data_IF_904886848692
#
_entry.id   IF_904886848692
#
_cell.length_a   1.000
_cell.length_b   1.000
_cell.length_c   1.000
_cell.angle_alpha   90.00
_cell.angle_beta   90.00
_cell.angle_gamma   90.00
#
_symmetry.space_group_name_H-M   'P 1'
#
loop_
_entity.id
_entity.type
_entity.pdbx_description
1 polymer ?
#
# COMPACT_ATOMS: atom_id res chain seq x y z
N UNK A 1 -1.91 11.75 -30.35
CA UNK A 1 -2.98 10.51 -30.21
C UNK A 1 -3.12 10.12 -29.01
N UNK A 2 -4.05 11.04 -28.43
CA UNK A 2 -4.61 10.54 -26.86
C UNK A 2 -5.38 9.05 -26.65
N UNK A 3 -3.72 8.37 -26.32
CA UNK A 3 -4.31 6.65 -26.20
C UNK A 3 -5.00 7.18 -25.10
N UNK A 4 -6.78 6.89 -24.74
CA UNK A 4 -7.40 7.17 -23.53
C UNK A 4 -7.06 6.12 -22.44
N UNK A 5 -6.94 6.04 -21.40
CA UNK A 5 -6.59 5.22 -20.57
C UNK A 5 -7.47 4.57 -20.21
N UNK A 6 -7.72 3.08 -20.58
CA UNK A 6 -8.80 2.21 -20.00
C UNK A 6 -8.89 2.27 -18.93
N UNK A 7 -8.33 2.48 -17.95
CA UNK A 7 -8.13 3.17 -16.64
C UNK A 7 -9.09 4.16 -16.22
N UNK A 8 -8.99 4.70 -17.35
CA UNK A 8 -10.27 6.18 -16.86
C UNK A 8 -11.33 6.16 -18.35
N UNK A 9 -11.44 5.47 -18.87
CA UNK A 9 -12.85 5.45 -19.54
C UNK A 9 -14.09 5.48 -18.51
N UNK A 10 -14.56 6.83 -19.40
CA UNK A 10 -16.33 6.86 -18.56
C UNK A 10 -17.02 6.23 -18.91
N UNK A 11 -17.39 4.81 -18.35
CA UNK A 11 -18.28 4.07 -18.32
C UNK A 11 -19.20 4.83 -17.69
N UNK A 12 -21.26 4.86 -18.27
CA UNK A 12 -22.00 5.78 -17.66
C UNK A 12 -22.77 5.21 -16.59
N UNK A 13 -22.14 3.86 -15.99
CA UNK A 13 -23.14 3.12 -14.67
C UNK A 13 -21.73 2.83 -13.44
N UNK A 14 -21.16 3.97 -13.53
CA UNK A 14 -20.21 3.95 -12.81
C UNK A 14 -20.85 3.68 -11.04
N UNK A 15 -21.60 2.64 -10.55
CA UNK A 15 -21.50 2.78 -9.05
C UNK A 15 -20.07 2.60 -8.09
N UNK A 16 -19.83 3.49 -7.03
CA UNK A 16 -18.68 3.67 -6.94
C UNK A 16 -17.69 2.57 -5.94
N UNK A 17 -18.33 1.43 -5.24
CA UNK A 17 -18.69 0.44 -4.37
C UNK A 17 -18.31 -0.76 -5.04
N UNK A 18 -18.31 -0.84 -6.46
CA UNK A 18 -18.30 -1.91 -7.63
C UNK A 18 -17.23 -2.15 -8.15
N UNK A 19 -16.41 -2.95 -7.78
CA UNK A 19 -15.38 -3.06 -9.02
C UNK A 19 -15.19 -3.36 -10.54
N UNK A 20 -14.80 -2.16 -11.11
CA UNK A 20 -15.30 -2.21 -12.74
C UNK A 20 -14.03 -3.71 -13.19
N UNK A 21 -14.59 -4.22 -14.76
CA UNK A 21 -13.75 -5.27 -15.00
C UNK A 21 -12.06 -4.64 -15.06
N UNK A 22 -11.43 -4.10 -15.19
CA UNK A 22 -10.41 -3.37 -14.77
C UNK A 22 -9.84 -3.35 -13.59
N UNK A 23 -10.64 -3.15 -12.25
CA UNK A 23 -10.10 -3.47 -11.13
C UNK A 23 -10.08 -4.87 -10.65
N UNK A 24 -10.49 -5.71 -11.36
CA UNK A 24 -10.65 -7.09 -10.90
C UNK A 24 -8.73 -7.72 -11.02
N UNK A 25 -8.42 -8.73 -10.29
CA UNK A 25 -7.65 -9.80 -10.73
C UNK A 25 -7.36 -10.55 -11.80
N UNK A 26 -6.26 -10.67 -12.40
CA UNK A 26 -6.22 -11.11 -13.79
C UNK A 26 -5.82 -12.65 -13.61
N UNK A 27 -6.78 -13.37 -14.37
CA UNK A 27 -6.64 -14.62 -13.85
C UNK A 27 -5.65 -15.38 -15.34
N UNK A 28 -4.41 -15.91 -14.81
CA UNK A 28 -3.77 -16.43 -15.71
C UNK A 28 -4.04 -18.09 -16.33
N UNK A 29 -3.70 -18.29 -17.47
CA UNK A 29 -3.59 -19.83 -18.20
C UNK A 29 -3.45 -20.61 -16.92
N UNK A 30 -4.07 -21.91 -16.72
CA UNK A 30 -3.31 -22.87 -16.08
C UNK A 30 -2.51 -23.96 -16.65
N UNK A 31 -1.47 -23.59 -16.15
CA UNK A 31 -0.08 -24.77 -16.43
C UNK A 31 0.69 -24.60 -17.44
N UNK A 32 1.49 -23.10 -17.53
CA UNK A 32 2.46 -22.71 -18.42
C UNK A 32 2.80 -21.58 -17.90
N UNK A 33 3.93 -21.03 -18.39
CA UNK A 33 4.34 -19.70 -18.76
C UNK A 33 3.78 -18.63 -18.84
N UNK A 34 3.72 -18.01 -17.56
CA UNK A 34 3.03 -16.45 -17.65
C UNK A 34 3.47 -15.56 -19.48
N UNK A 35 2.34 -15.31 -19.74
CA UNK A 35 2.60 -14.49 -20.95
C UNK A 35 3.45 -12.77 -20.14
N UNK A 36 4.39 -12.70 -20.75
CA UNK A 36 5.27 -11.40 -20.46
C UNK A 36 4.31 -9.74 -20.30
N UNK A 37 3.16 -9.89 -21.84
CA UNK A 37 2.56 -8.91 -21.93
C UNK A 37 0.86 -8.86 -20.94
N UNK A 38 1.04 -9.88 -20.79
CA UNK A 38 -0.15 -9.88 -19.26
C UNK A 38 0.18 -10.05 -18.08
N UNK A 39 1.61 -10.34 -17.93
CA UNK A 39 2.11 -10.67 -16.36
C UNK A 39 2.38 -8.88 -16.52
N UNK A 40 2.87 -8.25 -17.05
CA UNK A 40 3.50 -7.18 -17.09
C UNK A 40 2.39 -5.68 -16.70
N UNK A 41 1.15 -6.30 -17.12
CA UNK A 41 0.03 -5.15 -17.09
C UNK A 41 -0.97 -5.96 -15.28
N UNK A 42 -0.62 -7.05 -14.60
CA UNK A 42 -1.43 -7.06 -13.69
C UNK A 42 -1.43 -6.51 -12.69
N UNK A 43 -2.57 -6.00 -12.12
CA UNK A 43 -2.93 -5.37 -11.36
C UNK A 43 -2.27 -6.55 -9.83
N UNK A 44 -3.28 -7.72 -9.86
CA UNK A 44 -2.88 -8.97 -8.66
C UNK A 44 -3.07 -10.29 -10.14
N UNK A 45 -2.31 -11.30 -9.61
CA UNK A 45 -2.46 -12.32 -9.97
C UNK A 45 -3.18 -12.99 -9.26
N UNK A 46 -4.33 -13.52 -9.82
CA UNK A 46 -5.51 -14.37 -9.29
C UNK A 46 -5.04 -15.97 -8.66
N UNK A 47 -4.91 -16.15 -7.74
CA UNK A 47 -5.17 -17.49 -7.03
C UNK A 47 -5.94 -18.28 -8.15
N UNK A 48 -5.71 -19.83 -8.60
CA UNK A 48 -5.85 -20.64 -8.86
C UNK A 48 -7.25 -21.50 -7.64
N UNK A 49 -8.02 -21.57 -8.59
CA UNK A 49 -9.62 -22.13 -7.27
C UNK A 49 -9.07 -23.35 -6.63
N UNK A 50 -8.63 -24.10 -7.85
CA UNK A 50 -8.64 -25.60 -6.63
C UNK A 50 -6.45 -25.52 -5.84
N UNK A 51 -6.81 -25.85 -4.68
CA UNK A 51 -5.64 -25.53 -3.93
C UNK A 51 -4.60 -26.38 -4.37
N UNK A 52 -4.63 -27.14 -5.24
CA UNK A 52 -3.92 -28.39 -5.78
C UNK A 52 -2.88 -27.73 -6.85
N UNK A 53 -3.45 -26.83 -7.45
CA UNK A 53 -2.92 -26.03 -8.34
C UNK A 53 -1.46 -24.90 -8.11
N UNK A 54 -1.45 -24.57 -6.82
CA UNK A 54 -0.92 -23.23 -6.38
C UNK A 54 0.40 -23.90 -5.98
N UNK A 55 1.29 -24.89 -6.23
CA UNK A 55 2.38 -25.36 -6.57
C UNK A 55 2.91 -24.79 -6.98
N UNK A 56 2.45 -25.15 -8.29
CA UNK A 56 2.78 -25.03 -9.76
C UNK A 56 2.82 -23.78 -10.22
N UNK A 57 1.43 -22.87 -9.61
CA UNK A 57 1.08 -21.57 -9.89
C UNK A 57 1.94 -20.33 -9.37
N UNK A 58 2.71 -20.89 -7.95
CA UNK A 58 3.67 -20.44 -7.52
C UNK A 58 5.13 -20.26 -8.37
N UNK A 59 5.36 -21.04 -8.97
CA UNK A 59 6.64 -21.76 -9.73
C UNK A 59 6.39 -20.61 -10.90
N UNK A 60 5.55 -20.49 -11.94
CA UNK A 60 4.86 -20.04 -12.35
C UNK A 60 5.28 -18.22 -12.22
N UNK A 61 4.99 -18.16 -11.06
CA UNK A 61 5.24 -16.52 -11.11
C UNK A 61 6.64 -16.28 -10.55
N UNK A 62 7.02 -16.99 -10.08
CA UNK A 62 8.49 -16.46 -9.72
C UNK A 62 9.76 -17.12 -11.25
N UNK A 63 9.20 -17.68 -12.23
CA UNK A 63 9.91 -17.69 -13.46
C UNK A 63 9.33 -16.48 -14.12
N UNK A 64 8.26 -15.79 -14.23
CA UNK A 64 7.70 -14.71 -14.66
C UNK A 64 8.68 -13.47 -14.26
N UNK A 65 8.48 -13.80 -12.54
CA UNK A 65 9.88 -12.45 -11.77
C UNK A 65 11.40 -12.69 -12.59
N UNK A 66 11.69 -13.79 -12.65
CA UNK A 66 13.13 -13.32 -12.73
C UNK A 66 13.05 -13.48 -14.15
N UNK A 67 12.32 -14.14 -15.05
CA UNK A 67 11.73 -13.30 -16.55
C UNK A 67 12.41 -11.78 -16.99
N UNK A 68 10.97 -11.63 -16.22
CA UNK A 68 11.10 -10.19 -16.04
C UNK A 68 12.15 -8.98 -15.62
N UNK A 69 12.89 -9.79 -14.74
CA UNK A 69 13.98 -8.82 -14.27
C UNK A 69 14.86 -8.73 -15.26
N UNK A 70 15.05 -10.01 -15.62
CA UNK A 70 16.49 -10.25 -16.77
C UNK A 70 16.04 -9.50 -17.82
N UNK A 71 14.91 -9.03 -18.46
CA UNK A 71 14.03 -8.56 -19.60
C UNK A 71 14.09 -7.09 -19.44
N UNK A 72 13.95 -6.63 -18.50
CA UNK A 72 13.89 -5.09 -17.90
C UNK A 72 15.07 -4.95 -17.28
N UNK A 73 16.37 -5.36 -17.06
CA UNK A 73 17.43 -5.36 -16.89
C UNK A 73 17.88 -4.44 -15.55
N UNK A 74 16.84 -4.83 -14.63
CA UNK A 74 16.45 -4.23 -13.21
C UNK A 74 17.84 -4.51 -12.63
N UNK A 75 17.93 -3.00 -11.97
CA UNK A 75 18.78 -2.91 -10.92
C UNK A 75 18.78 -2.78 -9.07
N UNK A 76 17.61 -2.37 -9.18
CA UNK A 76 17.31 -2.24 -7.86
C UNK A 76 17.88 -1.19 -6.82
N UNK A 77 18.59 -0.35 -7.70
CA UNK A 77 19.62 0.55 -6.65
C UNK A 77 18.79 1.68 -5.72
N UNK A 78 17.81 2.36 -6.97
CA UNK A 78 17.03 3.02 -6.12
C UNK A 78 16.47 2.59 -4.17
N UNK A 79 15.98 1.21 -4.60
CA UNK A 79 15.69 0.49 -2.88
C UNK A 79 16.55 0.35 -2.12
N UNK A 80 18.02 0.41 -2.72
CA UNK A 80 19.41 0.39 -1.80
C UNK A 80 19.71 1.83 -1.19
N UNK A 81 19.32 3.11 -1.52
CA UNK A 81 19.36 4.25 -1.08
C UNK A 81 19.13 4.71 0.51
N UNK A 82 19.80 4.65 1.00
CA UNK A 82 19.43 4.97 2.35
C UNK A 82 18.45 6.11 2.97
N UNK A 83 18.81 7.35 1.92
CA UNK A 83 17.92 8.39 2.03
C UNK A 83 16.33 8.20 1.83
N UNK A 84 16.18 7.15 1.05
CA UNK A 84 14.70 7.15 0.31
C UNK A 84 14.55 5.16 1.05
N UNK A 85 15.12 4.67 1.45
CA UNK A 85 15.01 3.33 2.52
C UNK A 85 13.51 3.39 3.05
N UNK A 86 13.28 4.76 3.62
CA UNK A 86 12.24 4.60 3.94
C UNK A 86 10.23 3.99 3.49
N UNK A 87 10.37 4.66 2.28
CA UNK A 87 9.60 3.94 1.46
C UNK A 87 8.86 2.37 1.60
N UNK A 88 10.12 1.61 1.78
CA UNK A 88 9.67 -0.04 1.86
C UNK A 88 9.36 -0.23 2.95
N UNK A 89 9.13 0.63 4.13
CA UNK A 89 8.59 0.41 6.09
C UNK A 89 7.34 1.65 5.65
N UNK A 90 6.93 2.10 4.96
CA UNK A 90 5.86 3.10 4.92
C UNK A 90 4.40 2.29 4.56
N UNK A 91 4.08 1.46 5.65
CA UNK A 91 2.59 0.73 5.54
C UNK A 91 1.20 1.28 5.90
N UNK A 92 1.10 2.56 6.16
CA UNK A 92 -0.17 3.50 6.25
C UNK A 92 0.44 5.05 6.16
N UNK A 93 0.16 5.53 4.57
CA UNK A 93 0.17 7.08 4.13
C UNK A 93 -1.26 7.35 4.19
N UNK A 94 -1.81 8.25 4.67
CA UNK A 94 -2.83 9.17 4.37
C UNK A 94 -3.12 10.04 3.97
N UNK A 95 -4.48 10.01 2.85
CA UNK A 95 -4.83 11.54 1.85
C UNK A 95 -5.50 12.20 2.83
N UNK A 96 -4.85 13.48 3.32
CA UNK A 96 -5.17 14.38 4.14
C UNK A 96 -5.23 15.81 3.33
N UNK A 97 -6.89 16.43 3.15
CA UNK A 97 -6.87 17.55 3.00
C UNK A 97 -6.34 18.58 3.51
N UNK A 98 -5.36 19.36 2.77
CA UNK A 98 -4.69 20.36 3.60
C UNK A 98 -5.69 21.25 4.48
N UNK A 99 -6.92 21.99 4.25
CA UNK A 99 -7.81 22.52 5.10
C UNK A 99 -8.86 21.40 5.70
N UNK A 100 -8.77 20.13 6.30
CA UNK A 100 -9.23 19.07 6.58
C UNK A 100 -9.41 20.40 7.96
N UNK A 101 -10.40 20.23 8.88
CA UNK A 101 -11.03 20.87 10.26
C UNK A 101 -10.41 19.91 11.26
N UNK A 102 -9.86 18.64 11.22
CA UNK A 102 -9.18 18.31 12.22
C UNK A 102 -7.37 18.82 12.00
N UNK A 103 -7.04 19.06 10.80
CA UNK A 103 -5.48 19.23 10.61
C UNK A 103 -5.53 20.78 10.55
N UNK A 104 -6.62 21.80 10.33
CA UNK A 104 -6.29 23.17 10.43
C UNK A 104 -7.42 23.92 11.31
N UNK A 105 -7.02 24.55 12.23
CA UNK A 105 -7.93 25.05 12.73
C UNK A 105 -8.51 26.98 12.14
N UNK A 106 -9.65 26.21 12.04
CA UNK A 106 -10.12 28.24 11.14
C UNK A 106 -10.42 29.40 11.96
N UNK A 107 -10.76 29.10 13.08
CA UNK A 107 -10.83 30.04 14.27
C UNK A 107 -9.67 31.12 14.93
N UNK A 108 -8.46 30.12 14.98
CA UNK A 108 -7.34 30.49 15.20
C UNK A 108 -6.52 30.56 13.70
N UNK A 109 -6.86 30.18 13.04
CA UNK A 109 -5.84 30.15 11.59
C UNK A 109 -4.26 29.32 11.86
N UNK A 110 -4.83 28.14 11.89
CA UNK A 110 -3.26 27.84 12.24
C UNK A 110 -3.44 26.04 12.24
N UNK A 111 -2.50 25.58 12.06
CA UNK A 111 -2.73 24.11 11.69
C UNK A 111 -2.51 23.36 13.28
N UNK A 112 -3.19 22.22 13.25
CA UNK A 112 -3.09 21.36 14.63
C UNK A 112 -2.64 20.00 14.58
N UNK A 113 -1.68 19.33 14.25
CA UNK A 113 -0.89 18.26 13.88
C UNK A 113 -1.36 17.34 15.00
N UNK A 114 -1.13 17.50 16.37
CA UNK A 114 -1.67 16.57 17.16
C UNK A 114 -3.24 16.39 17.35
N UNK A 115 -4.04 17.15 16.65
CA UNK A 115 -5.31 16.99 17.40
C UNK A 115 -5.27 16.31 15.85
N UNK A 116 -5.03 16.29 14.59
CA UNK A 116 -5.35 15.01 13.71
C UNK A 116 -4.90 13.91 14.00
N UNK A 117 -3.76 13.99 14.43
CA UNK A 117 -3.26 12.23 14.51
C UNK A 117 -3.75 11.89 16.04
N UNK A 118 -4.23 12.30 16.99
CA UNK A 118 -5.30 12.13 17.44
C UNK A 118 -6.25 11.38 16.89
N UNK A 119 -7.30 12.53 16.27
CA UNK A 119 -8.68 11.89 15.58
C UNK A 119 -8.24 10.60 14.75
N UNK A 120 -7.30 10.32 13.74
CA UNK A 120 -6.40 8.53 13.53
C UNK A 120 -6.31 8.10 14.37
N UNK A 121 -5.69 7.85 15.59
CA UNK A 121 -4.82 6.88 16.76
C UNK A 121 -5.53 5.85 16.70
N UNK A 122 -6.93 5.69 16.34
CA UNK A 122 -7.79 4.59 16.21
C UNK A 122 -7.47 3.41 15.42
N UNK A 123 -6.40 4.15 14.25
CA UNK A 123 -6.05 3.29 13.19
C UNK A 123 -4.90 2.45 13.47
N UNK A 124 -3.67 2.85 14.49
CA UNK A 124 -2.70 2.73 14.55
C UNK A 124 -1.74 3.19 14.29
N UNK A 125 -2.14 4.63 13.97
CA UNK A 125 -0.90 5.62 13.57
C UNK A 125 -0.14 5.20 11.66
N UNK A 126 0.21 6.68 11.26
CA UNK A 126 1.06 6.50 9.98
C UNK A 126 1.89 6.54 10.06
N UNK A 127 2.47 6.07 8.73
CA UNK A 127 4.37 6.44 8.49
C UNK A 127 4.25 7.49 7.32
N UNK A 128 3.38 8.11 7.10
CA UNK A 128 3.42 9.24 6.01
C UNK A 128 1.84 9.76 6.15
N UNK A 129 2.14 11.10 5.22
CA UNK A 129 0.75 11.50 4.68
C UNK A 129 0.65 12.36 3.35
N UNK A 130 0.00 12.23 2.58
CA UNK A 130 -0.25 13.52 1.44
C UNK A 130 -1.48 14.47 1.88
N UNK A 131 -0.03 15.65 1.53
CA UNK A 131 -1.28 16.68 1.30
C UNK A 131 -1.85 17.20 0.17
N UNK A 132 -3.02 17.03 0.38
CA UNK A 132 -3.99 17.40 -1.06
C UNK A 132 -4.59 19.15 -0.31
N UNK A 133 -3.93 19.31 -2.26
CA UNK A 133 -4.83 20.90 -1.96
C UNK A 133 -5.58 21.34 -2.78
N UNK A 134 -5.89 20.71 -4.35
CA UNK A 134 -6.14 21.89 -5.29
C UNK A 134 -7.36 21.58 -5.58
N UNK A 135 -7.93 19.76 -5.65
CA UNK A 135 -9.55 19.39 -5.97
C UNK A 135 -10.10 19.54 -4.87
N UNK A 136 -11.38 20.19 -5.22
CA UNK A 136 -12.25 20.44 -6.32
C UNK A 136 -12.50 21.77 -6.24
N UNK A 137 -11.31 22.91 -5.46
CA UNK A 137 -11.57 24.27 -5.77
C UNK A 137 -10.46 24.91 -6.70
N UNK A 138 -9.89 23.77 -7.37
CA UNK A 138 -9.01 24.63 -8.70
C UNK A 138 -9.50 25.36 -9.48
N UNK A 139 -9.10 26.25 -9.88
CA UNK A 139 -9.87 27.07 -11.30
C UNK A 139 -10.98 28.21 -10.94
N UNK A 140 -11.11 28.30 -9.26
CA UNK A 140 -12.14 29.43 -8.72
C UNK A 140 -11.52 30.62 -8.59
N UNK A 141 -9.94 30.92 -8.78
CA UNK A 141 -9.48 31.57 -8.44
C UNK A 141 -8.36 31.85 -9.50
N UNK A 142 -6.92 32.46 -9.91
CA UNK A 142 -5.95 32.72 -10.88
C UNK A 142 -5.02 31.82 -10.38
N UNK A 143 -4.74 31.05 -9.04
CA UNK A 143 -4.33 30.19 -8.68
C UNK A 143 -4.02 28.76 -9.25
N UNK A 144 -2.52 28.41 -9.85
CA UNK A 144 -2.22 26.99 -10.14
C UNK A 144 -1.94 26.20 -9.11
N UNK A 145 -2.02 24.97 -9.54
CA UNK A 145 -1.72 23.98 -8.65
C UNK A 145 -0.31 24.18 -7.55
N UNK A 146 0.70 24.76 -7.96
CA UNK A 146 1.72 25.21 -7.25
C UNK A 146 1.34 26.29 -6.36
N UNK A 147 0.57 27.11 -6.81
CA UNK A 147 0.57 28.72 -5.78
C UNK A 147 -0.47 28.01 -4.71
N UNK A 148 -1.26 26.61 -5.31
CA UNK A 148 -2.07 26.58 -3.69
C UNK A 148 -1.09 25.98 -2.46
N UNK A 149 0.45 25.03 -2.96
CA UNK A 149 1.50 25.14 -1.62
C UNK A 149 1.60 26.62 -1.36
N UNK A 150 2.81 26.93 -2.16
CA UNK A 150 3.35 28.17 -1.76
C UNK A 150 2.31 29.69 -1.18
N UNK A 151 1.04 29.65 -1.49
CA UNK A 151 0.29 30.86 -0.64
C UNK A 151 -0.04 30.13 0.93
N UNK A 152 0.31 28.97 1.33
CA UNK A 152 -0.47 28.57 2.40
C UNK A 152 0.85 29.09 3.78
N UNK A 153 0.10 30.18 4.64
CA UNK A 153 0.99 30.29 5.44
C UNK A 153 1.46 29.07 6.59
N UNK A 154 2.94 29.39 7.05
CA UNK A 154 3.43 27.65 7.34
C UNK A 154 3.59 26.83 7.30
N UNK A 155 3.05 26.62 5.66
CA UNK A 155 3.53 25.04 5.24
C UNK A 155 4.51 24.48 5.63
N UNK A 156 5.97 25.15 5.70
CA UNK A 156 7.18 24.29 6.02
C UNK A 156 7.12 24.43 7.37
N UNK A 157 6.91 24.86 8.11
CA UNK A 157 6.57 24.37 9.81
C UNK A 157 5.70 23.16 10.21
N UNK A 158 4.82 23.44 8.88
CA UNK A 158 3.89 21.75 9.21
C UNK A 158 4.38 21.11 8.70
N UNK A 159 5.24 20.61 7.67
CA UNK A 159 6.02 19.94 7.07
C UNK A 159 6.96 19.27 8.05
N UNK A 160 7.78 20.26 8.63
CA UNK A 160 8.77 19.90 10.08
C UNK A 160 8.36 19.41 11.52
N UNK A 161 7.13 20.02 11.69
CA UNK A 161 6.15 19.41 12.58
C UNK A 161 5.48 17.64 12.44
N UNK A 162 5.11 17.24 10.91
CA UNK A 162 5.11 16.31 11.13
C UNK A 162 6.24 15.39 11.44
N UNK A 163 7.56 16.00 10.29
CA UNK A 163 8.92 15.31 10.78
C UNK A 163 9.31 15.30 11.70
N UNK A 164 9.32 16.27 12.82
CA UNK A 164 9.19 15.99 14.34
C UNK A 164 8.42 14.70 15.11
N UNK A 165 7.14 14.16 14.06
CA UNK A 165 6.32 12.90 14.70
C UNK A 165 7.18 11.69 13.87
N UNK A 166 8.33 11.38 13.20
CA UNK A 166 8.36 10.68 12.52
C UNK A 166 7.35 10.30 11.08
N UNK A 167 6.70 11.36 10.96
CA UNK A 167 6.12 11.27 9.66
C UNK A 167 6.62 11.91 7.86
N UNK A 168 6.24 10.97 7.05
CA UNK A 168 6.63 11.63 5.57
C UNK A 168 5.64 12.52 5.49
N UNK A 169 6.19 13.63 4.35
CA UNK A 169 4.82 13.98 3.76
C UNK A 169 5.20 13.95 2.21
N UNK A 170 4.40 14.05 1.67
CA UNK A 170 4.19 13.64 0.15
C UNK A 170 3.27 15.40 -0.52
N UNK A 171 3.25 15.67 -1.21
CA UNK A 171 2.92 16.87 -2.09
C UNK A 171 1.87 15.89 -3.32
N UNK A 172 1.03 16.23 -3.59
CA UNK A 172 0.55 15.81 -4.79
C UNK A 172 0.58 16.54 -6.11
N UNK A 173 0.63 16.00 -7.41
CA UNK A 173 0.91 16.59 -8.32
C UNK A 173 -0.65 16.11 -9.28
N UNK A 174 -1.25 16.90 -9.88
CA UNK A 174 -1.84 16.79 -10.55
C UNK A 174 -2.19 17.53 -12.06
N UNK A 175 -1.65 16.29 -13.17
CA UNK A 175 -1.04 16.56 -14.45
C UNK A 175 -2.48 17.11 -15.69
N UNK A 176 -3.51 16.92 -14.87
CA UNK A 176 -4.80 17.61 -15.51
C UNK A 176 -4.92 19.01 -15.31
N UNK A 177 -3.97 19.85 -14.61
CA UNK A 177 -4.33 20.88 -14.34
C UNK A 177 -3.87 21.16 -15.33
N UNK A 178 -4.20 21.64 -16.62
CA UNK A 178 -3.96 22.10 -17.71
C UNK A 178 -4.78 23.55 -18.45
N UNK A 179 -5.90 24.07 -17.55
CA UNK A 179 -6.68 25.42 -17.18
C UNK A 179 -6.32 26.18 -16.68
N UNK A 180 -5.73 25.69 -15.74
CA UNK A 180 -4.85 27.66 -14.79
C UNK A 180 -3.94 27.44 -15.46
N UNK A 181 -3.32 29.21 -14.68
CA UNK A 181 -1.66 30.00 -15.13
C UNK A 181 -0.81 29.02 -15.20
N UNK A 182 -0.36 28.87 -16.51
CA UNK A 182 1.27 28.88 -16.10
C UNK A 182 2.25 29.20 -15.66
N UNK A 183 3.41 28.75 -15.09
CA UNK A 183 4.29 29.34 -14.72
C UNK A 183 5.28 29.29 -15.80
N UNK A 184 6.17 30.23 -15.65
CA UNK A 184 7.72 30.22 -16.74
C UNK A 184 8.34 29.34 -16.90
N UNK A 185 8.01 28.43 -15.99
CA UNK A 185 8.98 27.17 -15.60
C UNK A 185 8.20 25.44 -16.39
N UNK A 186 8.81 24.66 -16.22
CA UNK A 186 8.08 23.06 -17.02
C UNK A 186 7.41 22.64 -15.56
N UNK A 187 6.18 21.94 -15.23
CA UNK A 187 6.13 21.36 -14.23
C UNK A 187 6.84 20.55 -13.21
N UNK A 188 7.70 19.73 -14.28
CA UNK A 188 9.03 18.93 -12.99
C UNK A 188 10.05 19.99 -12.64
N UNK A 189 10.03 21.34 -13.14
CA UNK A 189 10.89 21.92 -12.34
C UNK A 189 10.36 22.83 -11.46
N UNK A 190 9.38 23.63 -11.48
CA UNK A 190 8.22 23.98 -10.54
C UNK A 190 7.87 22.55 -9.42
N UNK A 191 7.54 21.82 -9.28
CA UNK A 191 7.49 20.52 -8.26
C UNK A 191 8.57 19.88 -7.49
N UNK A 192 9.92 20.14 -8.34
CA UNK A 192 11.21 19.47 -7.79
C UNK A 192 11.22 20.96 -6.72
N UNK A 193 11.76 22.35 -7.58
CA UNK A 193 11.18 23.60 -6.39
C UNK A 193 10.50 23.67 -5.03
N UNK A 194 9.23 23.06 -5.48
CA UNK A 194 8.48 23.31 -4.50
C UNK A 194 9.03 22.06 -3.08
N UNK A 195 9.17 20.84 -3.44
CA UNK A 195 9.52 19.71 -2.53
C UNK A 195 10.60 20.18 -1.83
N UNK A 196 11.57 20.31 -2.34
CA UNK A 196 13.28 21.04 -1.66
C UNK A 196 12.70 22.31 -0.73
N UNK A 197 12.03 23.42 -1.40
CA UNK A 197 11.28 24.89 -0.32
C UNK A 197 10.94 24.49 0.69
N UNK A 198 9.59 23.25 0.37
CA UNK A 198 8.67 22.84 1.45
C UNK A 198 9.73 21.80 2.64
N UNK A 199 10.76 21.03 2.14
CA UNK A 199 11.18 20.26 2.69
C UNK A 199 10.34 18.52 2.63
N UNK A 200 9.47 18.48 1.60
CA UNK A 200 8.76 17.18 1.43
C UNK A 200 9.70 15.98 0.50
N UNK A 201 8.77 14.78 1.33
CA UNK A 201 10.03 13.25 1.23
C UNK A 201 9.37 12.70 -0.08
N UNK A 202 8.17 13.33 -0.77
CA UNK A 202 7.45 12.44 -2.06
C UNK A 202 6.10 12.91 -2.60
N UNK A 203 6.15 12.60 -4.13
CA UNK A 203 5.08 13.08 -4.82
C UNK A 203 3.77 12.21 -5.21
N UNK A 204 2.90 12.44 -4.52
CA UNK A 204 1.70 11.49 -4.62
C UNK A 204 1.15 12.20 -6.49
N UNK A 205 1.49 10.65 -7.21
CA UNK A 205 0.60 11.64 -8.50
C UNK A 205 -0.56 10.97 -9.28
N UNK A 206 -0.90 11.87 -9.09
CA UNK A 206 -2.52 11.83 -9.49
C UNK A 206 -3.14 11.30 -10.90
N UNK A 207 -3.99 10.68 -11.36
CA UNK A 207 -3.98 9.91 -12.45
C UNK A 207 -2.83 9.40 -13.40
N UNK A 208 -1.33 9.58 -12.67
CA UNK A 208 -0.62 9.10 -13.60
C UNK A 208 0.19 7.76 -12.43
N UNK A 209 0.42 6.84 -13.69
CA UNK A 209 1.00 5.48 -13.28
C UNK A 209 2.25 5.46 -12.75
N UNK A 210 2.91 6.34 -13.75
CA UNK A 210 4.19 6.91 -13.53
C UNK A 210 4.57 8.57 -14.16
N UNK A 211 5.48 9.29 -13.52
CA UNK A 211 6.00 10.00 -13.96
C UNK A 211 6.67 10.10 -15.48
N UNK A 212 6.80 10.89 -16.36
CA UNK A 212 7.58 11.05 -17.17
C UNK A 212 9.05 11.10 -17.09
N UNK A 213 9.81 11.11 -18.24
CA UNK A 213 11.56 11.23 -18.25
C UNK A 213 11.45 12.42 -17.84
N UNK A 214 11.12 13.37 -17.79
CA UNK A 214 11.43 14.21 -17.42
C UNK A 214 11.07 14.88 -15.65
N UNK A 215 9.93 14.61 -15.38
CA UNK A 215 9.26 14.90 -14.37
C UNK A 215 9.98 14.06 -13.20
N UNK A 216 10.42 12.17 -13.84
CA UNK A 216 11.12 11.65 -12.44
C UNK A 216 12.67 12.20 -12.60
N UNK A 217 13.50 13.07 -13.57
CA UNK A 217 14.45 12.98 -13.52
C UNK A 217 14.72 14.09 -12.97
N UNK A 218 13.89 15.13 -12.93
CA UNK A 218 13.69 16.74 -11.92
C UNK A 218 14.10 15.96 -10.56
N UNK A 219 12.70 15.00 -10.20
CA UNK A 219 12.15 14.64 -9.04
C UNK A 219 13.20 13.74 -8.11
N UNK A 220 14.06 13.21 -8.65
CA UNK A 220 15.00 12.10 -8.26
C UNK A 220 16.24 12.68 -8.44
N UNK A 221 16.68 13.90 -8.68
CA UNK A 221 17.93 14.69 -8.85
C UNK A 221 17.89 15.54 -7.46
N UNK A 222 16.35 15.88 -6.88
CA UNK A 222 17.00 16.34 -5.67
C UNK A 222 17.61 15.86 -4.59
N UNK A 223 17.81 16.54 -3.73
CA UNK A 223 18.72 16.05 -2.33
C UNK A 223 17.84 16.62 -0.87
N UNK A 224 17.30 15.16 -0.44
CA UNK A 224 17.02 14.08 -0.55
C UNK A 224 16.42 13.63 -1.87
N UNK A 225 16.03 12.53 -2.43
CA UNK A 225 15.57 12.15 -3.86
C UNK A 225 14.22 12.40 -3.45
N UNK A 226 13.31 13.02 -4.79
CA UNK A 226 11.78 12.65 -3.88
C UNK A 226 11.41 11.00 -4.37
N UNK A 227 11.02 10.81 -3.16
CA UNK A 227 9.89 9.65 -3.52
C UNK A 227 8.68 9.27 -4.51
N UNK A 228 8.45 8.70 -5.31
CA UNK A 228 7.20 8.74 -6.73
C UNK A 228 6.79 7.50 -5.95
N UNK A 229 4.87 8.36 -5.38
CA UNK A 229 3.71 7.04 -5.55
C UNK A 229 2.86 6.99 -6.63
N UNK A 230 3.08 6.41 -7.48
CA UNK A 230 2.05 6.66 -8.88
C UNK A 230 0.93 5.92 -9.14
N UNK A 231 -0.17 5.99 -9.38
CA UNK A 231 -1.96 5.30 -9.33
C UNK A 231 -1.92 3.76 -9.30
N UNK A 232 -2.29 3.07 -9.61
CA UNK A 232 -2.95 2.27 -10.02
C UNK A 232 -2.14 1.27 -10.04
N UNK A 233 -1.31 0.93 -11.65
CA UNK A 233 -0.62 -0.27 -12.42
C UNK A 233 0.44 0.67 -12.48
N UNK A 234 1.51 0.76 -11.64
CA UNK A 234 3.06 0.85 -12.38
C UNK A 234 3.61 0.39 -13.35
N UNK A 235 3.82 0.80 -14.69
CA UNK A 235 4.29 -0.40 -15.56
C UNK A 235 5.83 -0.62 -14.76
N UNK A 236 5.73 -2.49 -15.22
CA UNK A 236 6.79 -2.77 -14.56
C UNK A 236 8.37 -2.39 -14.60
N UNK A 237 8.59 -1.97 -15.53
CA UNK A 237 9.94 -1.30 -16.31
C UNK A 237 9.97 0.46 -15.41
N UNK A 238 9.27 0.28 -15.13
CA UNK A 238 9.11 2.05 -13.63
C UNK A 238 9.22 1.43 -12.22
N UNK A 239 9.37 0.47 -11.73
CA UNK A 239 8.80 -0.07 -10.38
C UNK A 239 10.73 0.27 -9.94
N UNK A 240 11.25 0.56 -11.01
CA UNK A 240 12.68 0.58 -10.52
C UNK A 240 13.17 2.01 -10.05
N UNK A 241 12.13 3.55 -10.25
CA UNK A 241 12.20 4.55 -10.16
C UNK A 241 10.86 5.13 -9.78
N UNK A 242 9.86 4.56 -9.71
CA UNK A 242 8.77 4.71 -8.48
C UNK A 242 9.02 3.44 -7.27
N UNK A 243 9.13 3.94 -6.23
CA UNK A 243 9.49 2.90 -5.09
C UNK A 243 7.89 2.84 -4.52
N UNK A 244 7.11 3.14 -4.35
CA UNK A 244 6.03 3.57 -3.98
C UNK A 244 4.73 3.26 -5.68
N UNK A 245 3.75 3.05 -4.76
CA UNK A 245 2.28 2.97 -5.95
C UNK A 245 0.80 2.46 -4.78
N UNK A 246 -0.13 3.43 -5.12
CA UNK A 246 -1.27 3.59 -4.46
C UNK A 246 -2.24 3.14 -5.59
N UNK A 247 -2.70 1.62 -4.64
CA UNK A 247 -3.56 0.68 -5.39
C UNK A 247 -4.83 1.07 -5.43
N UNK A 248 -5.21 2.16 -6.69
CA UNK A 248 -6.79 2.82 -6.52
C UNK A 248 -7.32 1.44 -7.12
N UNK A 249 -8.48 1.00 -6.32
CA UNK A 249 -9.38 -0.57 -6.92
C UNK A 249 -8.53 -1.91 -7.12
N UNK A 250 -8.08 -2.48 -6.31
CA UNK A 250 -7.47 -3.64 -6.64
C UNK A 250 -8.50 -4.38 -6.15
N UNK A 251 -9.53 -5.24 -6.92
CA UNK A 251 -9.82 -6.80 -6.27
C UNK A 251 -9.56 -7.30 -6.14
N UNK A 252 -9.42 -8.02 -5.04
CA UNK A 252 -8.76 -9.57 -4.97
C UNK A 252 -9.81 -10.63 -5.59
N UNK A 253 -8.88 -12.09 -5.62
CA UNK A 253 -9.53 -13.45 -6.41
C UNK A 253 -10.02 -13.69 -4.86
N UNK A 254 -11.16 -15.03 -5.17
CA UNK A 254 -11.70 -15.59 -4.17
C UNK A 254 -10.57 -16.36 -2.83
N UNK A 255 -9.29 -16.78 -2.94
CA UNK A 255 -8.58 -16.95 -2.46
C UNK A 255 -7.53 -15.87 -2.47
N UNK A 256 -6.48 -15.00 -1.75
CA UNK A 256 -5.72 -14.08 -1.95
C UNK A 256 -4.64 -14.10 -3.00
N UNK A 257 -4.93 -13.49 -3.91
CA UNK A 257 -3.80 -13.47 -5.11
C UNK A 257 -2.76 -12.40 -4.68
N UNK A 258 -1.82 -12.60 -5.42
CA UNK A 258 -0.32 -11.99 -5.55
C UNK A 258 -0.29 -10.55 -6.35
N UNK A 259 0.22 -9.17 -5.58
CA UNK A 259 0.07 -8.35 -5.96
C UNK A 259 1.53 -8.13 -7.11
N UNK A 260 1.30 -7.27 -8.39
CA UNK A 260 2.07 -7.64 -9.28
C UNK A 260 3.22 -6.88 -8.94
N UNK A 261 3.51 -5.66 -8.62
CA UNK A 261 4.57 -4.54 -8.78
C UNK A 261 4.98 -5.49 -7.16
N UNK A 262 4.76 -5.88 -6.61
CA UNK A 262 5.03 -6.38 -4.49
C UNK A 262 6.26 -7.45 -4.64
N UNK A 263 5.29 -8.29 -5.66
CA UNK A 263 5.92 -9.95 -6.07
C UNK A 263 7.20 -9.45 -7.16
N UNK A 264 7.32 -8.66 -7.96
CA UNK A 264 7.99 -7.85 -8.83
C UNK A 264 9.92 -7.53 -8.21
N UNK A 265 9.19 -6.68 -6.95
CA UNK A 265 9.92 -6.38 -6.07
C UNK A 265 9.68 -5.88 -4.78
N UNK A 266 9.87 -6.77 -3.90
CA UNK A 266 9.49 -6.54 -2.62
C UNK A 266 9.34 -5.80 -1.37
N UNK A 267 10.28 -4.97 -1.75
CA UNK A 267 10.76 -3.46 -1.41
C UNK A 267 9.87 -2.26 -1.48
N UNK A 268 8.88 -2.80 -2.81
CA UNK A 268 8.42 -1.50 -3.67
C UNK A 268 6.62 -1.65 -2.76
N UNK A 269 6.72 -0.31 -1.73
CA UNK A 269 5.21 -0.29 -1.12
C UNK A 269 4.46 -0.18 -1.88
N UNK A 270 3.21 -0.80 -1.74
CA UNK A 270 1.79 -0.61 -2.12
C UNK A 270 1.01 -0.14 -1.15
N UNK A 271 0.21 1.02 -1.55
CA UNK A 271 -1.04 1.48 -0.54
C UNK A 271 -1.99 1.24 -1.72
N UNK A 272 -2.65 -0.22 -0.60
CA UNK A 272 -4.46 -0.31 -1.19
C UNK A 272 -4.79 0.90 -0.65
N UNK A 273 -6.17 1.10 -1.88
CA UNK A 273 -7.75 1.88 -1.56
C UNK A 273 -8.71 1.85 -2.44
N UNK A 274 -9.89 1.59 -1.92
CA UNK A 274 -11.62 1.60 -2.13
C UNK A 274 -12.30 2.92 -1.86
N UNK A 275 -12.11 3.92 -2.31
CA UNK A 275 -12.47 5.40 -2.38
C UNK A 275 -13.92 4.92 -1.90
N UNK A 276 -15.11 5.80 -1.12
CA UNK A 276 -16.04 5.93 -0.71
C UNK A 276 -16.66 4.34 -0.53
N UNK A 277 -16.10 3.62 0.39
CA UNK A 277 -16.14 2.60 0.87
C UNK A 277 -16.11 2.92 1.97
N UNK A 278 -16.75 2.41 3.33
CA UNK A 278 -16.85 2.02 4.73
C UNK A 278 -16.18 0.74 5.18
N UNK A 279 -16.39 -0.04 4.65
CA UNK A 279 -15.94 -1.36 4.94
C UNK A 279 -14.77 -1.76 3.63
N UNK A 280 -13.23 -1.88 4.27
CA UNK A 280 -12.03 -2.04 3.97
C UNK A 280 -11.83 -3.39 3.87
N UNK A 281 -12.33 -4.46 4.46
CA UNK A 281 -11.54 -5.69 4.90
C UNK A 281 -11.01 -6.67 3.19
N UNK A 282 -11.64 -6.21 2.39
CA UNK A 282 -10.79 -6.53 1.26
C UNK A 282 -9.18 -6.15 0.85
N UNK A 283 -9.18 -4.48 1.12
CA UNK A 283 -7.41 -4.10 1.29
C UNK A 283 -7.22 -4.44 2.00
N UNK A 284 -7.57 -4.34 3.03
CA UNK A 284 -6.15 -4.97 4.35
C UNK A 284 -6.06 -6.60 4.43
N UNK A 285 -7.06 -7.19 3.82
CA UNK A 285 -6.67 -8.82 3.85
C UNK A 285 -6.26 -9.03 2.31
N UNK A 286 -5.97 -8.20 1.17
CA UNK A 286 -5.05 -8.55 0.74
C UNK A 286 -3.75 -7.56 0.46
N UNK A 287 -3.31 -6.30 0.81
CA UNK A 287 -2.81 -5.69 1.91
C UNK A 287 -1.95 -6.48 2.96
N UNK A 288 -2.51 -7.56 3.65
CA UNK A 288 -2.19 -8.34 4.81
C UNK A 288 -1.38 -9.44 4.16
N UNK A 289 -1.90 -10.64 3.25
CA UNK A 289 -1.36 -11.42 2.35
C UNK A 289 -0.44 -11.53 1.80
N UNK A 290 -0.09 -9.81 1.07
CA UNK A 290 0.71 -9.91 0.32
C UNK A 290 1.99 -8.81 0.66
N UNK A 291 1.73 -8.56 2.24
CA UNK A 291 2.64 -7.73 2.94
C UNK A 291 3.01 -6.37 2.62
N UNK A 292 1.95 -6.19 2.29
CA UNK A 292 2.29 -4.35 1.43
C UNK A 292 0.50 -3.56 2.62
N UNK A 293 0.60 -2.09 1.90
CA UNK A 293 0.54 -1.19 3.30
C UNK A 293 -1.09 -0.47 2.90
N UNK A 294 -1.45 0.44 3.38
CA UNK A 294 -3.12 0.84 3.45
C UNK A 294 -2.67 2.58 2.87
N UNK A 295 -3.63 2.91 1.56
CA UNK A 295 -3.85 4.51 1.69
C UNK A 295 -5.23 4.92 3.13
N UNK A 296 -4.84 5.68 3.55
CA UNK A 296 -5.64 5.68 4.79
C UNK A 296 -6.82 7.17 4.39
N UNK A 297 -8.04 6.54 3.85
CA UNK A 297 -8.89 8.01 3.31
C UNK A 297 -10.22 7.95 3.85
N UNK A 298 -10.21 8.40 4.44
CA UNK A 298 -11.73 8.62 5.84
C UNK A 298 -12.56 10.11 4.71
N UNK A 299 -11.90 11.17 5.11
CA UNK A 299 -12.77 12.01 3.98
C UNK A 299 -12.04 12.77 2.72
N UNK A 300 -12.86 11.89 1.74
CA UNK A 300 -13.18 11.78 0.54
C UNK A 300 -13.23 13.16 0.26
N UNK A 301 -12.20 13.69 -0.67
CA UNK A 301 -11.76 14.95 -1.26
C UNK A 301 -13.20 15.98 -0.36
N UNK A 302 -13.05 15.97 0.84
CA UNK A 302 -13.90 16.68 1.81
C UNK A 302 -15.22 16.27 2.62
N UNK A 303 -15.60 15.38 1.91
CA UNK A 303 -16.56 14.54 2.18
C UNK A 303 -16.23 13.34 3.40
N UNK A 304 -17.10 13.59 4.56
CA UNK A 304 -16.91 12.47 5.63
C UNK A 304 -17.16 10.93 4.88
N UNK A 305 -16.54 9.95 4.81
CA UNK A 305 -17.04 8.83 4.24
C UNK A 305 -16.79 7.92 5.41
N UNK A 306 -15.52 8.06 6.29
CA UNK A 306 -15.46 7.35 7.26
C UNK A 306 -15.11 5.80 7.11
N UNK A 307 -14.38 5.02 8.06
CA UNK A 307 -14.13 4.08 8.27
C UNK A 307 -15.20 2.99 8.86
N UNK A 308 -15.35 1.80 8.89
CA UNK A 308 -16.01 0.86 10.25
C UNK A 308 -15.03 0.89 11.22
N UNK A 309 -15.28 0.31 12.53
CA UNK A 309 -14.77 0.56 13.79
C UNK A 309 -13.83 -0.83 13.64
N UNK A 310 -14.54 -2.22 12.84
CA UNK A 310 -13.79 -3.51 12.58
C UNK A 310 -12.16 -3.08 11.44
N UNK A 311 -12.45 -2.69 10.37
CA UNK A 311 -11.39 -2.07 9.96
C UNK A 311 -10.28 -1.13 10.36
N UNK A 312 -10.79 -0.23 11.29
CA UNK A 312 -9.77 0.88 12.26
C UNK A 312 -9.05 -0.61 13.26
N UNK A 313 -9.62 -1.32 14.12
CA UNK A 313 -9.13 -2.41 14.76
C UNK A 313 -8.16 -3.22 14.05
N UNK A 314 -8.73 -3.70 12.98
CA UNK A 314 -8.10 -4.20 12.11
C UNK A 314 -6.52 -3.59 11.30
N UNK A 315 -6.87 -2.49 11.01
CA UNK A 315 -5.42 -1.94 10.25
C UNK A 315 -4.81 -1.55 11.57
N UNK A 316 -4.86 -1.39 13.30
CA UNK A 316 -3.93 -1.36 14.05
C UNK A 316 -3.53 -2.56 14.87
N UNK A 317 -3.98 -3.21 14.53
CA UNK A 317 -2.88 -4.93 14.73
C UNK A 317 -2.37 -5.01 13.79
N UNK A 318 -2.74 -5.09 12.79
CA UNK A 318 -1.71 -5.46 10.94
C UNK A 318 -0.94 -4.59 11.12
N UNK A 319 -0.93 -3.12 11.17
CA UNK A 319 0.25 -2.11 11.36
C UNK A 319 1.56 -2.58 12.70
N UNK A 320 1.22 -3.14 13.79
CA UNK A 320 1.94 -3.41 15.01
C UNK A 320 2.75 -4.96 14.00
N UNK A 321 1.94 -5.52 13.72
CA UNK A 321 2.87 -6.74 13.21
C UNK A 321 3.61 -6.50 11.70
N UNK A 322 3.15 -5.40 10.99
CA UNK A 322 3.96 -5.48 10.22
C UNK A 322 5.09 -4.60 10.36
N UNK A 323 5.29 -3.44 10.90
CA UNK A 323 6.55 -2.75 11.53
C UNK A 323 7.46 -3.51 12.35
N UNK A 324 6.74 -4.43 12.94
CA UNK A 324 7.43 -5.39 13.89
C UNK A 324 8.54 -6.32 12.82
N UNK A 325 7.75 -6.64 11.62
CA UNK A 325 8.58 -8.12 11.15
C UNK A 325 8.50 -7.62 9.58
N UNK A 326 8.85 -5.89 9.19
CA UNK A 326 9.32 -5.43 8.13
C UNK A 326 10.69 -6.11 7.28
N UNK A 327 11.05 -6.20 8.03
CA UNK A 327 12.33 -6.96 7.60
C UNK A 327 12.00 -8.38 7.16
N UNK A 328 11.11 -9.29 7.59
CA UNK A 328 10.56 -10.77 7.08
C UNK A 328 9.71 -10.17 5.96
N UNK A 329 9.24 -9.47 5.80
CA UNK A 329 8.04 -9.08 4.58
C UNK A 329 8.40 -8.50 3.39
N UNK A 330 10.10 -7.61 3.70
CA UNK A 330 10.67 -7.02 2.52
C UNK A 330 11.72 -8.20 1.78
N UNK A 331 12.54 -8.93 2.67
CA UNK A 331 13.73 -9.50 2.74
C UNK A 331 13.32 -10.81 3.04
N UNK A 332 12.26 -11.68 3.46
CA UNK A 332 12.01 -13.07 3.81
C UNK A 332 11.57 -13.64 2.29
N UNK A 333 12.18 -14.98 2.30
CA UNK A 333 11.12 -15.61 1.71
C UNK A 333 9.73 -15.73 1.90
N UNK A 334 8.92 -15.25 0.81
CA UNK A 334 7.59 -15.80 0.35
C UNK A 334 6.86 -16.90 0.02
N UNK A 335 6.08 -17.55 0.49
CA UNK A 335 5.00 -18.74 -0.32
C UNK A 335 3.76 -18.12 0.01
N UNK A 336 2.80 -17.44 -1.23
CA UNK A 336 1.93 -17.15 -1.19
C UNK A 336 1.11 -18.37 -0.94
N UNK A 337 -0.18 -18.29 -0.13
CA UNK A 337 -1.10 -19.67 0.13
C UNK A 337 -0.50 -21.00 0.26
N UNK A 338 0.33 -20.56 0.99
CA UNK A 338 1.39 -22.15 1.82
C UNK A 338 0.45 -22.10 3.28
N UNK A 339 0.65 -23.72 3.65
CA UNK A 339 0.92 -23.82 5.01
C UNK A 339 -0.68 -23.79 5.63
N UNK A 340 -1.64 -23.71 4.97
CA UNK A 340 -3.21 -23.77 5.66
C UNK A 340 -3.82 -25.19 5.84
N UNK A 341 -4.64 -25.27 6.25
CA UNK A 341 -5.10 -27.03 6.43
C UNK A 341 -6.05 -27.15 5.29
N UNK A 342 -6.58 -28.27 4.77
CA UNK A 342 -8.00 -28.28 4.01
C UNK A 342 -9.32 -27.76 4.79
N UNK A 343 -8.94 -28.12 5.94
CA UNK A 343 -10.42 -27.45 6.76
C UNK A 343 -10.47 -26.19 6.73
N UNK A 344 -9.40 -25.22 7.04
CA UNK A 344 -9.53 -23.97 6.99
C UNK A 344 -9.98 -23.73 5.66
N UNK A 345 -9.10 -23.84 4.33
CA UNK A 345 -8.98 -23.69 3.07
C UNK A 345 -10.87 -23.74 2.75
N UNK A 346 -11.24 -25.01 3.15
CA UNK A 346 -12.84 -25.32 2.50
C UNK A 346 -13.87 -24.16 3.39
N UNK A 347 -13.32 -23.71 4.42
CA UNK A 347 -13.70 -22.97 5.68
C UNK A 347 -13.27 -21.25 4.81
N UNK A 348 -13.02 -21.08 4.27
CA UNK A 348 -12.51 -19.95 3.25
C UNK A 348 -11.34 -18.93 4.11
N UNK A 349 -10.40 -19.72 5.26
CA UNK A 349 -9.56 -19.36 5.82
C UNK A 349 -8.22 -19.93 5.03
N UNK A 350 -7.19 -18.58 4.55
CA UNK A 350 -6.12 -19.22 3.63
C UNK A 350 -4.68 -18.06 4.55
N UNK A 351 -3.77 -18.85 4.43
CA UNK A 351 -2.77 -18.62 5.41
C UNK A 351 -1.30 -18.38 3.94
N UNK A 352 -0.42 -17.30 4.11
CA UNK A 352 0.61 -17.47 3.38
C UNK A 352 1.99 -17.23 4.69
N UNK A 353 3.04 -18.08 3.89
CA UNK A 353 4.38 -18.41 4.75
C UNK A 353 5.55 -17.55 4.29
N UNK A 354 5.77 -16.70 5.47
CA UNK A 354 7.37 -15.61 5.20
C UNK A 354 8.50 -16.33 6.49
N UNK A 355 9.43 -16.70 5.87
CA UNK A 355 10.71 -17.01 6.64
C UNK A 355 11.76 -15.98 6.02
N UNK A 356 12.31 -15.83 7.14
CA UNK A 356 13.54 -15.22 8.08
C UNK A 356 14.54 -15.78 8.92
N UNK A 357 15.60 -16.47 9.18
CA UNK A 357 16.19 -16.91 10.06
C UNK A 357 15.95 -17.95 10.54
N UNK A 358 15.65 -17.64 11.88
CA UNK A 358 14.60 -18.29 12.84
C UNK A 358 13.03 -17.71 13.11
N UNK A 359 13.04 -16.53 12.39
CA UNK A 359 11.24 -16.30 12.31
C UNK A 359 10.38 -16.82 11.03
N UNK A 360 9.47 -17.96 11.40
CA UNK A 360 8.73 -17.96 10.65
C UNK A 360 7.14 -17.14 10.52
N UNK A 361 6.90 -16.05 9.98
CA UNK A 361 5.66 -15.79 10.30
C UNK A 361 4.19 -15.68 9.08
N UNK A 362 3.44 -16.02 9.47
CA UNK A 362 2.28 -16.54 8.69
C UNK A 362 0.90 -15.21 8.59
N UNK A 363 0.60 -15.22 7.59
CA UNK A 363 -0.19 -14.34 7.23
C UNK A 363 -1.50 -15.36 7.46
N UNK A 364 -2.57 -14.95 7.92
CA UNK A 364 -4.05 -15.71 7.73
C UNK A 364 -4.89 -14.65 7.83
N UNK A 365 -5.86 -14.71 6.40
CA UNK A 365 -7.03 -14.30 6.48
C UNK A 365 -8.59 -14.95 6.82
N UNK A 366 -9.45 -14.78 7.26
CA UNK A 366 -11.02 -15.20 6.71
C UNK A 366 -11.80 -14.20 5.71
N UNK A 367 -12.17 -15.16 4.34
CA UNK A 367 -13.20 -14.09 3.29
C UNK A 367 -14.27 -14.40 3.96
N UNK A 368 -14.64 -14.88 5.08
CA UNK A 368 -16.26 -15.56 5.03
C UNK A 368 -16.74 -14.01 6.42
N UNK A 369 -18.14 -13.96 6.68
CA UNK A 369 -18.09 -13.11 7.51
C UNK A 369 -18.68 -13.68 9.17
N UNK A 370 -18.31 -14.83 9.55
CA UNK A 370 -18.26 -15.38 10.60
C UNK A 370 -16.64 -15.89 11.52
N UNK A 371 -16.29 -15.69 12.18
CA UNK A 371 -15.52 -16.09 13.40
C UNK A 371 -14.91 -17.58 12.58
N UNK A 372 -14.32 -18.23 12.46
CA UNK A 372 -13.64 -19.52 12.59
C UNK A 372 -12.79 -19.71 13.75
N UNK A 373 -12.35 -20.88 13.99
CA UNK A 373 -11.72 -21.27 15.40
C UNK A 373 -11.56 -22.66 15.00
N UNK A 374 -10.04 -22.77 14.87
CA UNK A 374 -9.44 -24.32 14.40
C UNK A 374 -7.93 -23.90 14.60
N UNK A 375 -7.08 -24.91 14.26
CA UNK A 375 -5.98 -25.20 13.57
C UNK A 375 -5.72 -24.46 11.90
N UNK A 376 -5.40 -22.85 11.87
CA UNK A 376 -5.32 -22.83 10.51
C UNK A 376 -3.90 -23.60 9.52
N UNK A 377 -2.98 -23.66 10.71
CA UNK A 377 -1.77 -24.30 9.69
C UNK A 377 -1.69 -25.83 9.79
N UNK A 378 -0.89 -26.40 8.71
CA UNK A 378 -0.78 -27.73 8.90
C UNK A 378 0.35 -28.33 9.35
N UNK A 379 1.24 -27.23 9.19
CA UNK A 379 3.00 -27.34 9.68
C UNK A 379 2.71 -27.52 11.57
N UNK A 380 2.96 -28.12 12.34
CA UNK A 380 3.49 -28.15 13.79
C UNK A 380 3.78 -27.19 14.11
N UNK A 381 3.87 -26.80 14.78
CA UNK A 381 4.42 -25.73 15.77
C UNK A 381 6.10 -25.76 15.97
N UNK A 382 7.78 -25.56 15.32
CA UNK A 382 8.84 -25.78 15.42
C UNK A 382 9.32 -25.57 16.75
N UNK A 383 8.96 -24.67 17.87
CA UNK A 383 8.70 -24.82 19.15
C UNK A 383 7.52 -23.58 19.50
N UNK A 384 8.11 -22.39 19.96
CA UNK A 384 7.21 -21.80 20.10
C UNK A 384 6.22 -20.59 19.48
N UNK A 385 4.45 -20.71 19.35
CA UNK A 385 3.88 -19.95 18.50
C UNK A 385 3.09 -19.16 19.02
N UNK A 386 3.15 -17.74 18.50
CA UNK A 386 2.31 -16.98 18.85
C UNK A 386 1.09 -16.35 18.10
N UNK A 387 0.41 -15.97 18.44
CA UNK A 387 -0.46 -15.09 17.99
C UNK A 387 -0.36 -13.69 18.30
N UNK A 388 -0.02 -12.67 17.02
CA UNK A 388 0.52 -11.59 16.90
C UNK A 388 -0.45 -10.45 17.46
N UNK A 389 -1.21 -11.01 16.41
CA UNK A 389 -2.71 -10.21 16.34
C UNK A 389 -3.21 -9.76 17.40
N UNK A 390 -3.65 -11.13 18.55
CA UNK A 390 -4.04 -11.45 19.86
C UNK A 390 -3.02 -10.97 21.08
N UNK A 391 -1.72 -10.87 20.55
CA UNK A 391 -0.84 -10.77 21.90
C UNK A 391 -0.54 -12.22 22.65
N UNK A 392 -0.69 -13.09 22.28
CA UNK A 392 -0.76 -14.10 23.09
C UNK A 392 0.05 -15.87 22.71
N UNK A 393 0.63 -16.36 23.13
CA UNK A 393 1.29 -18.11 22.56
C UNK A 393 0.33 -18.73 22.58
N UNK A 394 -0.09 -19.36 21.64
CA UNK A 394 -0.70 -20.20 21.08
C UNK A 394 -0.60 -21.62 21.41
N UNK A 395 -1.26 -21.83 22.47
CA UNK A 395 -1.36 -23.48 23.28
C UNK A 395 -3.00 -24.08 22.77
N UNK A 396 -3.22 -23.77 21.59
CA UNK A 396 -4.77 -24.43 20.86
C UNK A 396 -5.20 -24.10 20.04
N UNK A 397 -6.62 -24.25 19.28
CA UNK A 397 -7.30 -23.40 18.58
C UNK A 397 -7.02 -22.27 18.48
N UNK A 398 -6.85 -21.15 17.31
CA UNK A 398 -6.71 -19.96 17.05
C UNK A 398 -8.20 -19.38 16.64
N UNK A 399 -8.30 -18.20 16.67
CA UNK A 399 -9.47 -18.08 16.49
C UNK A 399 -8.98 -16.71 15.00
N UNK A 400 -9.70 -16.66 13.66
CA UNK A 400 -9.54 -16.26 12.69
C UNK A 400 -10.95 -15.16 12.86
N UNK A 401 -11.12 -14.08 12.92
CA UNK A 401 -12.30 -13.29 12.72
C UNK A 401 -12.69 -13.02 11.21
N UNK A 402 -14.43 -13.09 11.53
CA UNK A 402 -14.56 -12.88 10.10
C UNK A 402 -14.68 -11.41 9.46
N UNK A 403 -14.08 -11.60 8.70
CA UNK A 403 -13.51 -10.54 7.69
C UNK A 403 -12.58 -9.92 7.62
N UNK A 404 -11.70 -10.51 8.75
CA UNK A 404 -10.48 -10.77 9.60
C UNK A 404 -9.17 -11.11 9.17
N UNK A 405 -8.39 -10.97 10.18
CA UNK A 405 -6.75 -11.06 9.64
C UNK A 405 -6.28 -11.84 11.45
N UNK A 406 -5.51 -12.65 10.90
CA UNK A 406 -4.88 -13.29 12.40
C UNK A 406 -3.25 -13.52 11.48
N UNK A 407 -2.34 -13.05 12.34
CA UNK A 407 -0.97 -13.37 12.30
C UNK A 407 -0.39 -14.38 12.99
N UNK A 408 0.31 -15.36 12.56
CA UNK A 408 0.57 -16.15 13.64
C UNK A 408 2.35 -16.17 13.70
N UNK A 409 3.29 -16.40 14.69
CA UNK A 409 4.74 -16.50 14.66
C UNK A 409 5.18 -17.52 14.72
N UNK A 410 5.79 -18.47 14.14
CA UNK A 410 6.53 -19.43 14.98
C UNK A 410 7.96 -19.29 14.72
N UNK A 411 8.47 -19.35 16.35
CA UNK A 411 9.53 -19.51 16.28
C UNK A 411 10.83 -20.51 16.26
N UNK A 412 11.60 -20.82 15.97
CA UNK A 412 12.82 -21.88 15.53
C UNK A 412 12.86 -22.48 16.89
N UNK A 413 13.44 -24.11 17.09
CA UNK A 413 13.68 -24.67 18.61
C UNK A 413 14.59 -23.68 18.80
N UNK A 414 14.82 -23.53 19.69
CA UNK A 414 15.66 -22.64 21.11
C UNK A 414 16.41 -21.33 20.46
N UNK A 415 15.50 -20.93 20.00
CA UNK A 415 15.57 -19.19 19.55
C UNK A 415 15.34 -18.42 20.47
N UNK A 416 15.93 -17.52 20.41
CA UNK A 416 15.70 -16.35 21.42
C UNK A 416 14.27 -15.51 21.00
N UNK A 417 13.28 -14.93 22.29
CA UNK A 417 12.31 -14.63 21.68
C UNK A 417 12.30 -12.96 21.35
N UNK A 418 12.03 -12.66 20.21
CA UNK A 418 12.01 -11.30 19.78
C UNK A 418 12.40 -10.27 20.77
N UNK A 419 12.99 -8.96 21.29
CA UNK A 419 12.32 -8.42 22.39
C UNK A 419 11.15 -7.22 22.41
N UNK A 420 10.24 -7.19 21.01
CA UNK A 420 9.54 -6.35 20.61
C UNK A 420 8.24 -7.17 20.85
N UNK A 421 8.36 -8.80 20.93
CA UNK A 421 7.35 -9.64 21.28
C UNK A 421 6.83 -9.70 22.95
N UNK A 422 7.51 -9.37 23.72
CA UNK A 422 7.30 -9.34 25.04
C UNK A 422 6.90 -8.23 25.53
N UNK A 423 5.93 -7.38 24.68
CA UNK A 423 5.30 -6.11 25.17
C UNK A 423 4.26 -5.73 24.15
#
# INVERSE_FOLDING_TARGET
MTHADPDEAATNTFDPLVPRPIDRSTVLPAGGAIDPEAGDIAKIFAAPDDPADWPAWREDLAAWRDEARARLAYSGKAYEDPRTAWASRAFAVAQVWLWDERLFDHAEQRFTVDRFLESIAGQGGLDGLVLWHAYPVIGIDDRNQFDFYRDVPGLEALVREFHDRGLRVFVDYNPWDTGTRRTGRTDAEELADLCEGIGADGVFLDTLKEGDADLTRALTATDPPQVLEGESRVPNARIEDHLLSWAQWFADSEAPGVQRAHWYERRHMMHSIRRWNRDHSGELQSAWMNGTGILVWDAVFGVWVGWNRRDEATLRRMLRVQRALADVLAEGEWAPLDGATPEAVTAGVYASRWTRGDLTLWTVVNRRDIDWIGTPLAAPAPGHRFDLTAGTEVTGAVKVPGRGITGILDLAPGAESPAWLAG
#
